data_IF_731577496346
#
_entry.id   IF_731577496346
#
_cell.length_a   1.000
_cell.length_b   1.000
_cell.length_c   1.000
_cell.angle_alpha   90.00
_cell.angle_beta   90.00
_cell.angle_gamma   90.00
#
_symmetry.space_group_name_H-M   'P 1'
#
loop_
_entity.id
_entity.type
_entity.pdbx_description
1 polymer ?
#
# COMPACT_ATOMS: atom_id res chain seq x y z
N UNK A 1 -15.75 68.88 -13.49
CA UNK A 1 -16.42 69.92 -14.82
C UNK A 1 -15.98 69.52 -16.30
N UNK A 2 -16.54 69.26 -16.61
CA UNK A 2 -16.70 69.12 -17.76
C UNK A 2 -16.89 68.33 -19.27
N UNK A 3 -17.74 67.40 -19.96
CA UNK A 3 -18.92 67.94 -20.24
C UNK A 3 -18.63 67.93 -21.55
N UNK A 4 -18.87 67.39 -22.37
CA UNK A 4 -19.07 67.31 -23.78
C UNK A 4 -20.03 66.31 -24.93
N UNK A 5 -20.93 66.84 -24.64
CA UNK A 5 -22.09 66.83 -25.89
C UNK A 5 -21.53 67.28 -26.90
N UNK A 6 -21.57 66.89 -28.12
CA UNK A 6 -21.57 67.85 -29.50
C UNK A 6 -23.17 67.29 -30.18
N UNK A 7 -23.95 67.92 -30.39
CA UNK A 7 -25.10 67.46 -31.28
C UNK A 7 -25.00 68.26 -32.42
N UNK A 8 -25.87 67.88 -33.49
CA UNK A 8 -26.04 68.90 -34.45
C UNK A 8 -25.81 69.13 -35.88
N UNK A 9 -26.36 69.21 -36.84
CA UNK A 9 -27.98 69.23 -37.55
C UNK A 9 -27.97 68.56 -39.03
N UNK A 10 -29.19 68.63 -38.93
CA UNK A 10 -30.19 68.43 -40.42
C UNK A 10 -29.66 68.88 -41.43
N UNK A 11 -29.57 68.37 -42.96
CA UNK A 11 -30.47 69.38 -43.86
C UNK A 11 -29.53 68.82 -45.15
N UNK A 12 -29.16 67.74 -45.94
CA UNK A 12 -29.89 68.02 -47.54
C UNK A 12 -30.53 67.00 -48.21
N UNK A 13 -31.55 66.78 -49.18
CA UNK A 13 -31.72 66.48 -50.65
C UNK A 13 -32.47 65.09 -50.40
N UNK A 14 -33.95 65.18 -50.18
CA UNK A 14 -34.96 64.78 -50.97
C UNK A 14 -34.82 64.85 -52.30
N UNK A 15 -35.00 63.91 -53.46
CA UNK A 15 -35.46 63.45 -54.66
C UNK A 15 -33.85 63.84 -55.65
N UNK A 16 -33.69 62.72 -56.25
CA UNK A 16 -34.15 62.40 -57.92
C UNK A 16 -32.95 61.48 -57.84
N UNK A 17 -33.08 60.30 -58.50
CA UNK A 17 -33.77 60.19 -60.08
C UNK A 17 -33.95 58.66 -60.46
N UNK A 18 -34.43 58.45 -60.94
CA UNK A 18 -34.84 56.97 -62.34
C UNK A 18 -33.72 56.17 -62.47
N UNK A 19 -34.62 54.97 -62.38
CA UNK A 19 -34.33 54.12 -63.43
C UNK A 19 -32.90 53.53 -63.99
N UNK A 20 -33.11 52.11 -63.91
CA UNK A 20 -32.27 51.70 -65.11
C UNK A 20 -31.58 50.17 -64.43
N UNK A 21 -31.83 49.10 -64.86
CA UNK A 21 -30.86 47.85 -65.55
C UNK A 21 -30.37 47.01 -64.05
N UNK A 22 -31.24 46.24 -63.47
CA UNK A 22 -30.47 45.26 -62.57
C UNK A 22 -29.65 44.12 -63.47
N UNK A 23 -28.09 44.47 -63.22
CA UNK A 23 -26.71 43.90 -63.40
C UNK A 23 -27.51 42.13 -63.36
N UNK A 24 -27.30 41.43 -63.97
CA UNK A 24 -27.12 39.75 -64.11
C UNK A 24 -25.94 39.78 -62.71
N UNK A 25 -26.94 38.84 -62.56
CA UNK A 25 -26.33 38.57 -60.81
C UNK A 25 -24.87 37.34 -61.47
N UNK A 26 -23.39 37.30 -60.62
CA UNK A 26 -22.30 36.35 -61.02
C UNK A 26 -22.88 35.07 -60.49
N UNK A 27 -22.61 33.80 -60.75
CA UNK A 27 -22.98 32.83 -60.24
C UNK A 27 -21.89 32.63 -59.23
N UNK A 28 -22.28 32.99 -57.97
CA UNK A 28 -21.59 32.24 -57.02
C UNK A 28 -21.42 30.67 -56.96
N UNK A 29 -19.93 29.89 -56.82
CA UNK A 29 -19.57 28.51 -56.70
C UNK A 29 -20.84 28.28 -55.66
N UNK A 30 -21.73 27.36 -55.44
CA UNK A 30 -22.42 26.50 -55.11
C UNK A 30 -21.58 26.30 -53.90
N UNK A 31 -21.89 26.51 -52.42
CA UNK A 31 -21.02 25.41 -51.36
C UNK A 31 -21.27 24.39 -51.25
N UNK A 32 -19.24 23.72 -51.94
CA UNK A 32 -19.22 21.90 -51.87
C UNK A 32 -19.93 21.76 -51.03
N UNK A 33 -20.97 20.43 -50.90
CA UNK A 33 -21.77 19.96 -49.69
C UNK A 33 -20.47 19.27 -49.02
N UNK A 34 -19.73 19.65 -47.68
CA UNK A 34 -19.52 18.63 -47.01
C UNK A 34 -20.15 17.73 -46.70
N UNK A 35 -19.93 16.60 -46.87
CA UNK A 35 -21.06 15.37 -46.46
C UNK A 35 -20.35 15.66 -45.54
N UNK A 36 -21.70 15.16 -44.45
CA UNK A 36 -21.67 15.21 -43.27
C UNK A 36 -20.46 13.89 -42.97
N UNK A 37 -19.57 14.08 -42.61
CA UNK A 37 -18.47 13.17 -42.07
C UNK A 37 -19.62 12.53 -40.48
N UNK A 38 -19.96 11.52 -41.35
CA UNK A 38 -20.61 10.68 -40.06
C UNK A 38 -19.96 10.08 -38.65
N UNK A 39 -20.45 11.34 -37.58
CA UNK A 39 -19.85 11.59 -36.41
C UNK A 39 -20.04 10.02 -36.00
N UNK A 40 -19.04 9.13 -35.79
CA UNK A 40 -19.61 7.65 -34.98
C UNK A 40 -19.70 8.19 -33.74
N UNK A 41 -21.10 7.84 -33.63
CA UNK A 41 -22.14 7.50 -32.54
C UNK A 41 -21.55 6.21 -31.51
N UNK A 42 -20.84 6.39 -30.18
CA UNK A 42 -20.65 5.03 -29.71
C UNK A 42 -21.69 4.64 -29.48
N UNK A 43 -22.27 3.16 -29.98
CA UNK A 43 -23.08 2.49 -29.71
C UNK A 43 -22.91 1.72 -27.95
N UNK A 44 -24.29 1.49 -27.56
CA UNK A 44 -24.36 1.37 -26.07
C UNK A 44 -23.67 -0.17 -26.08
N UNK A 45 -23.68 -0.83 -26.97
CA UNK A 45 -22.84 -2.14 -27.15
C UNK A 45 -21.49 -1.98 -27.06
N UNK A 46 -20.88 -1.37 -27.54
CA UNK A 46 -19.62 -0.70 -27.55
C UNK A 46 -18.92 -0.21 -26.24
N UNK A 47 -19.64 0.43 -25.75
CA UNK A 47 -19.51 0.97 -24.38
C UNK A 47 -19.85 -0.47 -23.36
N UNK A 48 -21.03 -0.76 -23.37
CA UNK A 48 -21.29 -1.87 -22.56
C UNK A 48 -20.26 -3.12 -22.74
N UNK A 49 -19.46 -3.69 -23.69
CA UNK A 49 -18.55 -4.84 -24.06
C UNK A 49 -17.61 -4.11 -22.55
N UNK A 50 -16.87 -2.66 -23.22
CA UNK A 50 -15.60 -2.14 -22.32
C UNK A 50 -16.20 -2.21 -20.98
N UNK A 51 -17.03 -2.36 -20.08
CA UNK A 51 -17.56 -2.38 -19.11
C UNK A 51 -17.52 -3.89 -18.39
N UNK A 52 -18.18 -4.36 -19.26
CA UNK A 52 -17.74 -5.70 -18.63
C UNK A 52 -16.60 -6.67 -18.92
N UNK A 53 -15.76 -6.39 -19.82
CA UNK A 53 -14.28 -7.03 -19.57
C UNK A 53 -13.72 -6.04 -17.89
N UNK A 54 -13.61 -4.66 -18.03
CA UNK A 54 -13.21 -4.19 -17.02
C UNK A 54 -13.33 -4.63 -15.66
N UNK A 55 -14.99 -5.27 -15.77
CA UNK A 55 -15.57 -5.65 -14.30
C UNK A 55 -14.94 -7.27 -13.94
N UNK A 56 -14.78 -8.10 -15.16
CA UNK A 56 -13.97 -9.19 -15.31
C UNK A 56 -13.29 -8.99 -14.71
N UNK A 57 -11.86 -8.11 -15.21
CA UNK A 57 -10.49 -8.45 -15.08
C UNK A 57 -10.15 -7.70 -13.55
N UNK A 58 -11.20 -7.11 -12.95
CA UNK A 58 -10.59 -6.00 -11.97
C UNK A 58 -11.55 -7.34 -10.53
N UNK A 59 -12.71 -8.19 -11.15
CA UNK A 59 -13.10 -9.19 -9.93
C UNK A 59 -12.15 -10.27 -10.15
N UNK A 60 -11.66 -10.85 -10.82
CA UNK A 60 -10.55 -11.43 -11.31
C UNK A 60 -8.86 -11.39 -10.31
N UNK A 61 -8.58 -10.26 -9.96
CA UNK A 61 -7.64 -8.93 -9.69
C UNK A 61 -8.02 -9.57 -8.20
N UNK A 62 -9.20 -9.19 -8.04
CA UNK A 62 -9.48 -8.98 -6.63
C UNK A 62 -9.48 -10.25 -5.74
N UNK A 63 -9.80 -11.23 -6.44
CA UNK A 63 -9.35 -12.66 -5.36
C UNK A 63 -8.21 -13.34 -5.20
N UNK A 64 -7.57 -12.35 -6.27
CA UNK A 64 -6.08 -13.23 -7.06
C UNK A 64 -5.34 -12.61 -5.77
N UNK A 65 -5.81 -11.01 -5.02
CA UNK A 65 -5.12 -9.51 -4.36
C UNK A 65 -5.29 -10.27 -2.86
N UNK A 66 -6.34 -10.93 -2.62
CA UNK A 66 -6.65 -11.33 -1.03
C UNK A 66 -5.82 -12.62 -0.53
N UNK A 67 -5.87 -13.56 -1.34
CA UNK A 67 -4.72 -14.14 -1.51
C UNK A 67 -2.92 -14.19 -1.37
N UNK A 68 -3.02 -13.22 -2.17
CA UNK A 68 -1.55 -12.97 -2.22
C UNK A 68 -1.23 -12.03 -0.61
N UNK A 69 -2.34 -10.98 -0.28
CA UNK A 69 -2.05 -10.36 0.91
C UNK A 69 -1.89 -11.59 2.40
N UNK A 70 -2.33 -12.26 2.29
CA UNK A 70 -2.50 -13.60 3.54
C UNK A 70 -1.12 -13.96 3.11
N UNK A 71 -0.55 -14.39 2.08
CA UNK A 71 0.45 -15.32 1.80
C UNK A 71 2.03 -14.35 2.32
N UNK A 72 1.67 -12.90 2.10
CA UNK A 72 3.02 -11.68 2.39
C UNK A 72 2.75 -11.66 3.77
N UNK A 73 1.86 -11.88 4.99
CA UNK A 73 1.67 -11.37 5.96
C UNK A 73 2.26 -12.57 6.72
N UNK A 74 2.05 -14.19 6.21
CA UNK A 74 2.95 -15.13 6.80
C UNK A 74 4.29 -14.97 6.42
N UNK A 75 4.70 -14.56 5.17
CA UNK A 75 6.32 -14.34 4.73
C UNK A 75 6.93 -13.71 5.55
N UNK A 76 6.53 -12.56 6.04
CA UNK A 76 6.87 -11.30 7.17
C UNK A 76 6.96 -11.79 8.20
N UNK A 77 5.59 -12.60 8.83
CA UNK A 77 6.11 -13.34 10.12
C UNK A 77 6.87 -14.28 10.64
N UNK A 78 7.02 -15.12 9.58
CA UNK A 78 8.55 -15.95 8.80
C UNK A 78 9.69 -15.81 9.14
N UNK A 79 9.74 -14.27 8.69
CA UNK A 79 10.74 -13.57 8.44
C UNK A 79 11.62 -12.66 10.18
N UNK A 80 10.23 -12.29 10.50
CA UNK A 80 10.14 -11.80 12.21
C UNK A 80 10.69 -13.02 13.22
N UNK A 81 10.22 -14.40 12.57
CA UNK A 81 10.57 -15.45 13.31
C UNK A 81 12.16 -15.79 13.37
N UNK A 82 12.71 -15.94 12.26
CA UNK A 82 14.10 -16.02 12.08
C UNK A 82 14.79 -14.89 12.53
N UNK A 83 14.24 -13.71 12.42
CA UNK A 83 15.71 -12.94 12.90
C UNK A 83 15.59 -12.84 14.42
N UNK A 84 14.47 -13.29 15.34
CA UNK A 84 14.28 -13.17 16.78
C UNK A 84 15.08 -14.50 17.08
N UNK A 85 14.96 -16.19 16.39
CA UNK A 85 15.64 -17.03 16.72
C UNK A 85 17.30 -16.77 16.06
N UNK A 86 17.05 -16.19 15.28
CA UNK A 86 18.65 -16.01 15.05
C UNK A 86 19.42 -15.71 16.34
N UNK A 87 18.94 -14.07 16.80
CA UNK A 87 19.55 -13.32 17.93
C UNK A 87 19.45 -13.96 19.24
N UNK A 88 18.84 -14.96 19.15
CA UNK A 88 18.78 -15.95 20.57
C UNK A 88 19.99 -16.81 20.55
N UNK A 89 20.20 -17.41 19.35
CA UNK A 89 21.03 -18.30 19.09
C UNK A 89 22.47 -17.40 18.80
N UNK A 90 22.56 -16.49 18.70
CA UNK A 90 23.60 -15.68 18.52
C UNK A 90 24.17 -15.02 20.25
N UNK A 91 23.13 -14.75 20.52
CA UNK A 91 23.27 -14.48 22.10
C UNK A 91 23.87 -15.45 22.73
N UNK A 92 23.32 -16.90 23.13
CA UNK A 92 23.50 -18.47 23.49
C UNK A 92 25.53 -18.39 22.95
N UNK A 93 25.65 -18.19 21.66
CA UNK A 93 27.09 -18.85 21.09
C UNK A 93 28.21 -17.46 21.83
N UNK A 94 27.53 -16.28 21.61
CA UNK A 94 28.58 -15.21 22.91
C UNK A 94 28.71 -15.31 23.78
N UNK A 95 27.64 -15.55 24.57
CA UNK A 95 27.65 -16.01 26.44
C UNK A 95 27.50 -17.13 26.92
N UNK A 96 27.18 -18.13 26.03
CA UNK A 96 26.92 -19.58 26.91
C UNK A 96 26.65 -20.00 27.73
N UNK A 97 25.56 -19.27 28.46
CA UNK A 97 23.87 -19.41 28.47
C UNK A 97 22.60 -18.29 27.68
N UNK A 98 22.06 -18.69 28.36
CA UNK A 98 20.48 -17.51 28.12
C UNK A 98 20.29 -16.65 29.16
N UNK A 99 19.75 -15.26 29.15
CA UNK A 99 19.56 -14.21 30.06
C UNK A 99 18.57 -14.98 31.29
N UNK A 100 19.16 -14.56 32.22
CA UNK A 100 18.05 -14.52 33.18
C UNK A 100 16.82 -14.41 33.27
N UNK A 101 16.06 -13.10 32.55
CA UNK A 101 14.91 -13.17 32.15
C UNK A 101 14.09 -14.18 31.79
N UNK A 102 14.63 -15.31 31.09
CA UNK A 102 14.30 -16.60 30.17
C UNK A 102 15.01 -18.22 30.98
N UNK A 103 15.87 -17.89 31.74
CA UNK A 103 16.52 -18.77 32.57
C UNK A 103 15.07 -19.75 33.37
N UNK A 104 15.38 -21.10 33.46
CA UNK A 104 14.25 -21.63 33.77
C UNK A 104 12.52 -21.72 33.77
N UNK A 105 12.39 -21.26 32.57
CA UNK A 105 10.79 -20.63 31.72
C UNK A 105 11.13 -21.96 30.18
N UNK A 106 10.38 -22.37 30.33
CA UNK A 106 9.47 -23.17 29.25
C UNK A 106 8.99 -22.47 28.18
N UNK A 107 8.29 -21.63 28.62
CA UNK A 107 7.33 -20.79 27.86
C UNK A 107 7.40 -18.83 28.29
N UNK A 108 6.85 -17.89 27.24
CA UNK A 108 7.01 -16.80 27.36
C UNK A 108 6.82 -16.31 26.20
N UNK A 109 5.65 -15.41 26.41
CA UNK A 109 5.35 -14.58 25.66
C UNK A 109 6.62 -13.09 25.34
N UNK A 110 6.83 -12.95 24.19
CA UNK A 110 7.51 -12.01 23.77
C UNK A 110 7.45 -10.55 23.63
N UNK A 111 8.16 -10.01 24.67
CA UNK A 111 7.93 -8.62 25.68
C UNK A 111 8.71 -7.73 25.25
N UNK A 112 8.88 -6.95 25.41
CA UNK A 112 10.02 -5.80 25.40
C UNK A 112 10.80 -6.21 26.27
N UNK A 113 11.06 -6.72 27.66
CA UNK A 113 11.20 -6.95 28.60
C UNK A 113 12.34 -8.44 28.23
N UNK A 114 11.80 -9.37 28.35
CA UNK A 114 12.25 -10.52 27.17
C UNK A 114 13.08 -10.53 25.97
N UNK A 115 12.93 -9.28 25.56
CA UNK A 115 14.30 -9.42 24.34
C UNK A 115 15.01 -8.37 24.49
N UNK A 116 14.99 -7.67 25.67
CA UNK A 116 15.77 -6.35 26.92
C UNK A 116 16.96 -6.93 26.36
N UNK A 117 17.68 -8.12 27.03
CA UNK A 117 19.23 -8.36 26.70
C UNK A 117 19.54 -8.52 25.12
N UNK A 118 18.52 -8.62 23.95
CA UNK A 118 18.94 -8.61 22.53
C UNK A 118 18.59 -7.17 22.06
N UNK A 119 18.16 -6.62 22.39
CA UNK A 119 18.17 -4.93 22.13
C UNK A 119 18.99 -4.02 22.79
N UNK A 120 18.68 -3.97 23.68
CA UNK A 120 19.23 -3.17 24.59
C UNK A 120 20.73 -2.87 24.92
N UNK A 121 21.77 -2.33 24.65
CA UNK A 121 22.90 -2.86 24.82
C UNK A 121 23.05 -2.05 26.70
N UNK A 122 22.50 -1.34 27.15
CA UNK A 122 22.88 -1.47 28.36
C UNK A 122 22.13 -2.06 29.51
N UNK A 123 21.73 -3.14 28.85
CA UNK A 123 20.78 -3.96 29.90
C UNK A 123 21.62 -4.50 31.44
N UNK A 124 21.36 -5.36 31.68
CA UNK A 124 22.04 -5.70 32.70
C UNK A 124 22.57 -7.32 32.29
N UNK A 125 21.69 -8.21 31.70
CA UNK A 125 21.81 -9.21 30.82
C UNK A 125 22.73 -9.08 29.76
N UNK A 126 23.15 -8.14 29.10
CA UNK A 126 23.68 -7.65 27.97
C UNK A 126 25.37 -7.08 28.41
N UNK A 127 26.26 -8.13 28.88
CA UNK A 127 27.85 -7.87 29.12
C UNK A 127 28.17 -6.96 28.37
N UNK A 128 28.28 -7.65 27.19
CA UNK A 128 29.06 -7.07 26.18
C UNK A 128 28.35 -5.56 25.49
N UNK A 129 27.23 -5.69 25.30
CA UNK A 129 26.70 -4.18 25.27
C UNK A 129 26.11 -4.28 23.74
N UNK A 130 26.34 -5.80 22.83
CA UNK A 130 25.55 -5.63 21.84
C UNK A 130 24.28 -5.69 21.41
N UNK A 131 23.65 -5.00 20.01
CA UNK A 131 22.74 -5.13 20.01
C UNK A 131 22.39 -6.48 18.76
N UNK A 132 22.00 -7.58 19.39
CA UNK A 132 21.23 -8.77 18.46
C UNK A 132 20.23 -8.80 17.71
N UNK A 133 19.19 -7.58 18.25
CA UNK A 133 18.30 -7.85 17.72
C UNK A 133 17.53 -6.89 17.56
N UNK A 134 17.13 -6.23 16.13
CA UNK A 134 16.96 -4.42 15.46
C UNK A 134 15.29 -4.72 15.10
N UNK A 135 14.08 -5.13 16.40
CA UNK A 135 12.89 -5.77 15.92
C UNK A 135 12.22 -4.78 15.19
N UNK A 136 12.10 -4.66 13.61
CA UNK A 136 11.05 -4.21 13.06
C UNK A 136 9.58 -4.77 13.14
N UNK A 137 9.37 -5.39 14.20
CA UNK A 137 7.73 -6.03 14.65
C UNK A 137 7.47 -5.16 15.66
N UNK A 138 5.72 -4.48 15.13
CA UNK A 138 4.89 -4.05 15.87
C UNK A 138 4.58 -4.38 17.51
N UNK A 139 4.71 -3.39 18.39
CA UNK A 139 4.26 -3.96 19.82
C UNK A 139 2.76 -3.50 20.20
N UNK A 140 2.51 -4.10 21.13
CA UNK A 140 0.66 -3.66 21.12
C UNK A 140 0.97 -2.56 22.85
N UNK A 141 0.00 -2.21 23.24
CA UNK A 141 -0.53 -0.97 24.43
C UNK A 141 0.44 -2.06 25.15
N UNK A 142 0.34 -3.12 25.55
CA UNK A 142 1.04 -4.04 26.74
C UNK A 142 2.66 -4.61 26.39
N UNK A 143 3.08 -3.62 25.81
CA UNK A 143 4.63 -4.20 25.02
C UNK A 143 5.08 -5.51 24.62
N UNK A 144 4.15 -6.59 23.91
CA UNK A 144 4.51 -7.23 23.29
C UNK A 144 4.32 -7.58 22.27
N UNK A 145 5.46 -7.72 21.40
CA UNK A 145 5.91 -8.21 19.78
C UNK A 145 4.59 -9.01 19.24
N UNK A 146 3.64 -8.43 18.42
CA UNK A 146 2.94 -9.09 17.79
C UNK A 146 3.02 -9.80 16.37
N UNK A 147 2.15 -10.79 16.07
CA UNK A 147 2.19 -10.85 14.55
C UNK A 147 1.06 -10.07 14.06
N UNK A 148 1.29 -10.27 12.72
CA UNK A 148 0.50 -9.28 11.84
C UNK A 148 -1.14 -9.64 12.04
N UNK A 149 -1.71 -10.61 12.96
CA UNK A 149 -3.16 -10.58 13.05
C UNK A 149 -3.00 -10.15 14.68
N UNK A 150 -1.86 -9.25 15.54
CA UNK A 150 -2.47 -9.09 16.29
C UNK A 150 -1.91 -9.86 17.85
N UNK A 151 -1.33 -11.18 17.40
CA UNK A 151 -1.42 -12.47 18.28
C UNK A 151 0.19 -12.27 19.39
N UNK A 152 -0.03 -12.46 20.59
CA UNK A 152 1.69 -12.29 20.85
C UNK A 152 2.57 -13.73 20.39
N UNK A 153 3.69 -13.35 20.04
CA UNK A 153 4.82 -14.31 19.79
C UNK A 153 5.12 -14.97 21.38
N UNK A 154 5.19 -16.47 21.13
CA UNK A 154 5.77 -17.32 22.15
C UNK A 154 6.85 -17.84 22.26
N UNK A 155 7.88 -17.42 22.86
CA UNK A 155 9.06 -17.83 22.89
C UNK A 155 8.92 -19.28 24.10
N UNK A 156 9.72 -20.20 23.03
CA UNK A 156 9.84 -21.53 24.04
C UNK A 156 11.33 -21.96 24.28
N UNK A 157 11.88 -22.05 25.31
CA UNK A 157 13.44 -22.38 25.08
C UNK A 157 13.30 -23.96 25.68
N UNK A 158 13.77 -24.87 24.90
CA UNK A 158 14.17 -26.13 25.23
C UNK A 158 15.58 -26.23 25.67
N UNK A 159 15.85 -26.60 26.78
CA UNK A 159 17.31 -26.73 27.50
C UNK A 159 17.33 -27.50 27.45
N UNK A 160 18.64 -28.95 26.92
CA UNK A 160 19.45 -30.03 27.09
C UNK A 160 19.03 -30.47 28.96
N UNK A 161 18.62 -31.39 28.97
CA UNK A 161 18.36 -31.86 30.45
C UNK A 161 19.80 -32.80 30.37
N UNK A 162 20.78 -32.28 31.13
CA UNK A 162 22.15 -33.11 31.39
C UNK A 162 22.73 -34.15 30.74
N UNK A 163 22.25 -34.41 29.52
CA UNK A 163 23.13 -35.25 28.71
C UNK A 163 24.11 -33.63 27.26
N UNK A 164 25.53 -34.75 27.81
CA UNK A 164 26.67 -33.65 27.10
C UNK A 164 26.50 -33.43 25.84
N UNK A 165 25.75 -33.46 25.17
CA UNK A 165 25.91 -33.35 23.28
C UNK A 165 24.78 -32.98 22.96
N UNK A 166 23.80 -32.24 23.73
CA UNK A 166 22.28 -31.70 23.06
C UNK A 166 22.56 -30.33 22.83
N UNK A 167 22.53 -29.87 21.56
CA UNK A 167 22.52 -28.45 21.13
C UNK A 167 21.33 -27.29 21.90
N UNK A 168 21.22 -26.31 22.04
CA UNK A 168 20.71 -25.59 23.12
C UNK A 168 19.13 -25.42 21.63
N UNK A 169 18.34 -25.59 21.43
CA UNK A 169 16.66 -25.24 21.18
C UNK A 169 15.78 -24.07 21.67
N UNK A 170 16.22 -23.06 20.73
CA UNK A 170 15.27 -22.00 21.12
C UNK A 170 14.09 -21.82 20.07
N UNK A 171 13.27 -21.80 19.92
CA UNK A 171 12.16 -21.85 18.95
C UNK A 171 11.24 -21.07 19.82
N UNK A 172 10.19 -20.02 18.15
CA UNK A 172 9.29 -19.54 18.52
C UNK A 172 8.30 -19.86 17.79
N UNK A 173 7.05 -19.85 18.48
CA UNK A 173 5.74 -20.74 18.44
C UNK A 173 5.18 -19.15 18.05
N UNK A 174 4.41 -19.73 16.77
CA UNK A 174 3.13 -18.50 16.58
C UNK A 174 2.05 -18.88 17.29
N UNK A 175 1.02 -18.41 18.36
CA UNK A 175 0.08 -18.91 18.35
C UNK A 175 -1.21 -18.93 17.55
N UNK A 176 -1.26 -20.01 16.76
CA UNK A 176 -2.15 -19.36 15.61
C UNK A 176 -1.69 -20.45 14.62
N UNK A 177 -0.79 -21.33 14.16
CA UNK A 177 0.15 -22.11 13.57
C UNK A 177 -1.09 -23.20 12.80
N UNK A 178 -2.16 -23.35 13.72
CA UNK A 178 -3.43 -23.91 12.83
C UNK A 178 -4.17 -23.43 12.42
N UNK A 179 -4.66 -22.39 12.22
CA UNK A 179 -4.50 -21.89 10.77
C UNK A 179 -5.13 -22.43 9.50
N UNK A 180 -5.38 -23.70 9.64
CA UNK A 180 -5.33 -24.57 8.33
C UNK A 180 -6.25 -23.55 6.89
N UNK A 181 -6.12 -22.99 6.51
CA UNK A 181 -6.39 -23.12 5.40
C UNK A 181 -7.53 -24.50 4.92
N UNK A 182 -8.68 -24.02 4.36
CA UNK A 182 -9.38 -25.32 3.79
C UNK A 182 -8.40 -25.88 3.17
#
# INVERSE_FOLDING_TARGET
MNGGHRGFPAGAGWRTWCRGRRPPVPCLPSPASRLPRRRAAFTLMEMLSVIAIIGLLVGSLALALSKARELSRRARAEAELREMVSAWLQYHQLYGELPSVVQGQNELPSSRKTLDPLINPESGDNPRGLVLLNPQIPFNAAGFYTDPWGTPYQLSFAQPKLEATAALRTSITFPGRQRRLP
#
